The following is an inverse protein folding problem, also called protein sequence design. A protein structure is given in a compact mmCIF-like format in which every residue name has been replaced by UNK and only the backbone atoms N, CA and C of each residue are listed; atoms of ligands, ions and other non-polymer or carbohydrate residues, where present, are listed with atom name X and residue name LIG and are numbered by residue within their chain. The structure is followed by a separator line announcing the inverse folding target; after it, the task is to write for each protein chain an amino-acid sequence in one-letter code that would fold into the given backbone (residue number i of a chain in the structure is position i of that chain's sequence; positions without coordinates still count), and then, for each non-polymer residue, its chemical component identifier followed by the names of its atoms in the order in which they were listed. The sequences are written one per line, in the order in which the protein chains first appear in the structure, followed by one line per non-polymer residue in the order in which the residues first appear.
data_IF_893236284357
#
_entry.id   IF_893236284357
#
_cell.length_a   1.000
_cell.length_b   1.000
_cell.length_c   1.000
_cell.angle_alpha   90.00
_cell.angle_beta   90.00
_cell.angle_gamma   90.00
#
_symmetry.space_group_name_H-M   'P 1'
#
loop_
_entity.id
_entity.type
_entity.pdbx_description
1 polymer ?
#
# COMPACT_ATOMS: atom_id res chain seq x y z
N UNK A 1 -2.16 10.05 4.96
CA UNK A 1 -1.92 9.11 4.02
C UNK A 1 -2.60 8.25 3.99
N UNK A 2 -2.44 7.22 5.84
CA UNK A 2 -3.09 5.86 5.77
C UNK A 2 -4.79 6.59 6.35
N UNK A 3 -4.94 7.52 6.62
CA UNK A 3 -6.30 7.69 6.71
C UNK A 3 -7.04 8.30 5.96
N UNK A 4 -6.76 8.86 4.88
CA UNK A 4 -7.56 8.84 3.49
C UNK A 4 -7.59 7.07 2.68
N UNK A 5 -6.21 6.56 2.94
CA UNK A 5 -6.58 4.64 1.91
C UNK A 5 -7.56 4.62 3.09
N UNK A 6 -8.12 4.66 4.36
CA UNK A 6 -8.70 3.32 5.39
C UNK A 6 -10.65 4.48 5.08
N UNK A 7 -10.36 5.59 4.38
CA UNK A 7 -12.08 6.36 3.85
C UNK A 7 -12.55 5.83 2.88
N UNK A 8 -11.77 4.85 1.77
CA UNK A 8 -12.01 5.42 0.01
C UNK A 8 -12.30 3.59 0.19
N UNK A 9 -12.06 2.51 1.12
CA UNK A 9 -12.28 1.38 0.97
C UNK A 9 -13.67 0.65 0.62
N UNK A 10 -14.89 2.03 0.73
CA UNK A 10 -16.34 1.67 0.47
C UNK A 10 -17.07 1.77 -0.75
N UNK A 11 -16.17 2.71 -1.70
CA UNK A 11 -16.74 3.09 -2.44
C UNK A 11 -16.22 2.28 -4.46
N UNK A 12 -14.95 2.21 -3.90
CA UNK A 12 -14.11 1.81 -5.55
C UNK A 12 -13.82 0.06 -5.66
N UNK A 13 -14.84 -0.44 -5.36
CA UNK A 13 -14.60 -1.92 -5.55
C UNK A 13 -15.05 -2.20 -7.05
N UNK A 14 -15.32 -1.54 -7.94
CA UNK A 14 -15.34 -1.97 -9.12
C UNK A 14 -15.30 -0.37 -9.92
N UNK A 15 -14.46 -0.44 -10.74
CA UNK A 15 -14.34 0.05 -12.32
C UNK A 15 -13.10 1.17 -12.21
N UNK A 16 -12.24 1.26 -11.89
CA UNK A 16 -10.90 1.49 -12.09
C UNK A 16 -9.53 0.86 -11.53
N UNK A 17 -8.46 0.08 -12.37
CA UNK A 17 -7.68 -0.31 -11.56
C UNK A 17 -6.32 0.64 -11.54
N UNK A 18 -6.74 1.65 -12.12
CA UNK A 18 -5.72 2.81 -12.22
C UNK A 18 -6.56 4.30 -12.05
N UNK A 19 -5.90 5.28 -11.37
CA UNK A 19 -6.70 6.92 -11.19
C UNK A 19 -5.92 7.21 -12.95
N UNK A 20 -7.52 8.29 -12.79
CA UNK A 20 -7.93 8.89 -13.61
C UNK A 20 -6.54 10.34 -14.06
N UNK A 21 -6.37 10.89 -14.99
CA UNK A 21 -5.29 12.37 -14.61
C UNK A 21 -6.18 13.62 -14.05
N UNK A 22 -7.30 13.61 -13.81
CA UNK A 22 -8.13 14.27 -12.83
C UNK A 22 -7.58 14.09 -11.42
N UNK A 23 -7.72 12.90 -11.11
CA UNK A 23 -7.24 12.10 -9.77
C UNK A 23 -5.84 12.15 -9.35
N UNK A 24 -4.95 11.61 -10.52
CA UNK A 24 -4.11 12.05 -9.95
C UNK A 24 -3.55 13.57 -9.89
N UNK A 25 -3.81 14.66 -10.58
CA UNK A 25 -3.58 16.38 -9.89
C UNK A 25 -4.05 16.61 -8.83
N UNK A 26 -5.30 16.15 -8.34
CA UNK A 26 -6.22 16.17 -7.03
C UNK A 26 -5.18 15.45 -5.67
N UNK A 27 -4.40 14.26 -6.28
CA UNK A 27 -3.56 13.67 -5.20
C UNK A 27 -1.83 14.33 -5.07
N UNK A 28 -1.87 14.90 -5.92
CA UNK A 28 -0.48 15.62 -6.41
C UNK A 28 -0.63 17.30 -5.26
N UNK A 29 -2.07 17.97 -5.32
CA UNK A 29 -2.84 19.16 -4.48
C UNK A 29 -2.49 18.74 -2.87
N UNK A 30 -3.26 17.46 -3.23
CA UNK A 30 -3.75 17.37 -1.54
C UNK A 30 -2.30 16.78 -0.78
N UNK A 31 -0.97 15.96 -1.57
CA UNK A 31 0.13 15.83 -0.51
C UNK A 31 1.00 17.26 -1.05
N UNK A 32 0.99 18.23 -1.35
CA UNK A 32 1.44 19.39 -1.71
C UNK A 32 1.02 20.31 0.02
N UNK A 33 -0.38 20.05 0.08
CA UNK A 33 -0.86 21.00 0.96
C UNK A 33 -0.16 20.17 2.39
N UNK A 34 -0.05 18.82 2.54
CA UNK A 34 -0.31 18.06 3.37
C UNK A 34 1.36 17.86 3.96
N UNK A 35 2.37 18.06 3.09
CA UNK A 35 3.51 18.03 3.08
C UNK A 35 4.96 19.17 3.10
N UNK A 36 3.64 20.10 2.63
CA UNK A 36 4.54 21.49 2.23
C UNK A 36 5.67 21.99 1.23
N UNK A 37 5.75 20.39 1.01
CA UNK A 37 7.08 20.11 -0.35
C UNK A 37 6.05 20.51 -1.74
N UNK A 38 7.07 21.81 -2.33
CA UNK A 38 6.89 21.79 -3.84
C UNK A 38 7.88 21.08 -4.53
N UNK A 39 7.69 20.39 -5.54
CA UNK A 39 7.97 20.20 -6.73
C UNK A 39 7.84 18.43 -7.51
N UNK A 40 6.83 18.37 -6.52
CA UNK A 40 6.45 16.56 -6.66
C UNK A 40 5.75 16.86 -8.54
N UNK A 41 6.23 16.01 -8.81
CA UNK A 41 5.56 15.91 -10.40
C UNK A 41 4.23 14.57 -10.32
N UNK A 42 3.42 14.52 -11.23
CA UNK A 42 2.47 13.04 -11.70
C UNK A 42 3.76 11.80 -11.52
N UNK A 43 4.41 11.83 -12.45
CA UNK A 43 5.11 11.05 -12.78
C UNK A 43 5.61 10.45 -11.25
N UNK A 44 6.45 10.90 -10.70
CA UNK A 44 6.68 11.03 -9.64
C UNK A 44 5.76 9.98 -8.41
N UNK A 45 5.05 10.92 -8.07
CA UNK A 45 3.84 10.58 -7.59
C UNK A 45 3.24 9.23 -7.89
N UNK A 46 3.21 9.10 -9.41
CA UNK A 46 3.01 7.31 -9.99
C UNK A 46 3.67 6.57 -9.33
N UNK A 47 5.03 6.58 -9.59
CA UNK A 47 5.59 5.50 -9.44
C UNK A 47 5.66 5.26 -7.80
N UNK A 48 5.88 6.38 -6.95
CA UNK A 48 5.71 6.07 -5.78
C UNK A 48 4.71 4.82 -5.28
N UNK A 49 3.46 5.68 -5.68
CA UNK A 49 2.15 4.65 -5.67
C UNK A 49 2.68 3.58 -6.01
N UNK A 50 2.51 3.03 -7.24
CA UNK A 50 3.00 1.69 -7.43
C UNK A 50 3.83 0.62 -6.69
N UNK A 51 4.79 1.21 -6.42
CA UNK A 51 5.89 1.02 -5.18
C UNK A 51 5.09 0.42 -4.14
N UNK A 52 4.77 1.47 -3.51
CA UNK A 52 3.55 1.05 -2.34
C UNK A 52 2.44 0.42 -2.24
N UNK A 53 2.29 0.22 -3.47
CA UNK A 53 0.38 -0.80 -4.31
C UNK A 53 1.54 -2.32 -3.93
N UNK A 54 2.44 -2.32 -4.69
CA UNK A 54 3.23 -3.73 -4.33
C UNK A 54 3.64 -4.37 -3.43
N UNK A 55 3.77 -3.44 -2.08
CA UNK A 55 4.30 -3.91 -0.96
C UNK A 55 2.97 -4.40 0.11
N UNK A 56 2.19 -3.53 -0.44
CA UNK A 56 0.71 -3.69 0.26
C UNK A 56 0.39 -4.69 -0.35
N UNK A 57 0.41 -5.30 -1.49
CA UNK A 57 -0.18 -7.03 -2.61
C UNK A 57 0.76 -7.76 -2.12
N UNK A 58 2.05 -7.67 -1.10
CA UNK A 58 2.78 -8.60 -0.45
C UNK A 58 2.08 -8.65 0.67
N UNK A 59 1.89 -7.87 2.00
CA UNK A 59 1.18 -7.69 3.17
C UNK A 59 0.16 -8.49 2.78
N UNK A 60 -0.70 -8.24 2.24
CA UNK A 60 -2.03 -8.42 2.17
C UNK A 60 -2.17 -9.95 1.97
N UNK A 61 -1.21 -10.18 1.03
CA UNK A 61 -1.03 -11.57 0.85
C UNK A 61 -0.57 -12.37 2.06
N UNK A 62 0.50 -11.95 2.67
CA UNK A 62 0.96 -12.65 4.02
C UNK A 62 0.15 -12.60 5.12
N UNK A 63 -0.99 -11.22 5.33
CA UNK A 63 -2.07 -11.21 6.23
C UNK A 63 -2.88 -12.34 6.31
N UNK A 64 -3.56 -12.57 4.49
CA UNK A 64 -4.46 -13.34 4.41
C UNK A 64 -4.01 -15.29 4.39
N UNK A 65 -3.14 -15.00 4.58
CA UNK A 65 -2.10 -16.68 4.38
C UNK A 65 -1.84 -17.18 6.44
N UNK A 66 -2.83 -18.14 6.41
CA UNK A 66 -2.74 -18.60 7.81
C UNK A 66 -1.15 -18.92 8.78
N UNK A 67 -1.33 -18.36 9.53
CA UNK A 67 -0.11 -18.33 10.44
C UNK A 67 0.88 -17.19 10.93
N UNK A 68 0.37 -16.11 9.93
CA UNK A 68 0.66 -14.56 10.22
C UNK A 68 -0.24 -13.80 11.26
N UNK A 69 0.42 -13.65 12.17
CA UNK A 69 -0.41 -12.33 13.36
C UNK A 69 0.24 -10.86 13.18
N UNK A 70 -0.32 -9.97 13.70
CA UNK A 70 -0.45 -8.62 13.89
C UNK A 70 -0.20 -8.31 14.93
N UNK A 71 1.15 -7.80 15.29
CA UNK A 71 1.57 -7.03 16.75
C UNK A 71 1.68 -5.32 16.25
N UNK A 72 0.37 -4.81 17.49
CA UNK A 72 -0.25 -3.95 17.61
C UNK A 72 1.01 -2.66 18.04
N UNK A 73 1.65 -3.43 19.19
CA UNK A 73 2.79 -2.28 19.21
C UNK A 73 3.95 -1.72 18.61
N UNK A 74 4.37 -2.91 17.48
CA UNK A 74 5.22 -2.02 16.80
C UNK A 74 4.57 -2.29 15.20
N UNK A 75 3.42 -2.38 14.93
CA UNK A 75 2.63 -2.36 13.69
C UNK A 75 3.46 -3.26 12.39
N UNK A 76 3.97 -4.30 13.16
CA UNK A 76 4.50 -5.61 12.30
C UNK A 76 3.97 -7.11 11.85
N UNK A 77 4.18 -7.62 11.21
CA UNK A 77 3.87 -8.65 10.96
C UNK A 77 4.49 -9.46 11.94
N UNK A 78 3.61 -10.64 12.15
CA UNK A 78 4.50 -11.57 13.37
C UNK A 78 4.42 -12.89 13.02
N UNK A 79 5.06 -13.59 13.08
CA UNK A 79 5.23 -15.50 12.26
C UNK A 79 6.36 -15.85 13.15
N UNK A 80 5.87 -16.90 13.31
CA UNK A 80 7.66 -18.23 13.49
C UNK A 80 8.16 -18.25 12.77
N UNK A 81 9.62 -18.57 13.09
CA UNK A 81 10.30 -18.79 11.92
C UNK A 81 10.15 -20.28 10.85
N UNK A 82 9.33 -20.97 11.03
CA UNK A 82 8.69 -21.94 10.06
C UNK A 82 7.69 -21.32 9.05
N UNK A 83 6.68 -20.49 9.50
CA UNK A 83 6.15 -19.83 8.43
C UNK A 83 6.47 -19.11 7.57
N UNK A 84 7.77 -17.94 8.01
CA UNK A 84 8.60 -17.55 7.57
C UNK A 84 9.03 -18.15 6.34
N UNK A 85 9.45 -19.33 6.70
CA UNK A 85 10.64 -19.71 5.57
C UNK A 85 9.69 -20.49 4.70
N UNK A 86 8.36 -21.63 5.20
CA UNK A 86 7.35 -21.97 4.31
C UNK A 86 6.96 -20.46 3.59
N UNK A 87 6.56 -19.49 3.62
CA UNK A 87 6.25 -18.14 3.18
C UNK A 87 7.38 -17.88 1.90
N UNK A 88 8.70 -17.44 2.37
CA UNK A 88 9.76 -17.46 1.06
C UNK A 88 10.36 -18.38 0.63
N UNK A 89 10.02 -20.04 0.77
CA UNK A 89 10.23 -20.91 -0.53
C UNK A 89 8.95 -20.87 -1.10
N UNK A 90 8.04 -20.87 -1.01
CA UNK A 90 6.77 -20.42 -1.65
C UNK A 90 6.66 -19.37 -2.84
N UNK A 91 7.54 -18.50 -2.35
CA UNK A 91 7.62 -17.18 -2.76
C UNK A 91 8.77 -17.36 -3.53
N UNK A 92 9.77 -18.38 -4.21
CA UNK A 92 10.70 -17.62 -4.75
C UNK A 92 10.70 -16.86 -6.24
N UNK A 93 11.39 -15.61 -5.76
CA UNK A 93 10.63 -14.73 -6.47
C UNK A 93 11.47 -14.50 -8.45
#
# INVERSE_FOLDING_TARGET
MVEVARREEATNLKNSRQFNDLQWHEILRELGVRTGRIGYTIPKIREKFTRIKKVYKIFKHMKDHTGFGWDEASQTVTATDDVWQTYLQVCEL
#
